data_IF_017077446228
#
_entry.id   IF_017077446228
#
_cell.length_a   1.000
_cell.length_b   1.000
_cell.length_c   1.000
_cell.angle_alpha   90.00
_cell.angle_beta   90.00
_cell.angle_gamma   90.00
#
_symmetry.space_group_name_H-M   'P 1'
#
loop_
_entity.id
_entity.type
_entity.pdbx_description
1 polymer ?
#
# COMPACT_ATOMS: atom_id res chain seq x y z
N UNK A 1 0.04 -6.36 -8.29
CA UNK A 1 1.06 -7.56 -8.74
C UNK A 1 1.02 -7.96 -10.48
N UNK A 2 2.41 -8.56 -11.09
CA UNK A 2 2.28 -8.55 -12.79
C UNK A 2 2.97 -9.67 -12.70
N UNK A 3 2.19 -10.56 -13.43
CA UNK A 3 2.98 -11.68 -13.56
C UNK A 3 3.90 -11.71 -14.46
N UNK A 4 5.33 -11.86 -14.55
CA UNK A 4 6.13 -11.62 -16.07
C UNK A 4 7.03 -13.24 -16.32
N UNK A 5 7.23 -13.13 -17.56
CA UNK A 5 7.86 -14.46 -17.97
C UNK A 5 9.05 -14.50 -18.02
N UNK A 6 9.83 -15.45 -17.79
CA UNK A 6 11.58 -15.40 -17.66
C UNK A 6 12.34 -14.77 -18.16
N UNK A 7 11.38 -13.95 -19.60
CA UNK A 7 12.13 -13.12 -20.49
C UNK A 7 11.60 -11.38 -20.05
N UNK A 8 10.92 -11.41 -18.45
CA UNK A 8 10.11 -10.30 -18.05
C UNK A 8 9.32 -9.59 -19.11
N UNK A 9 8.46 -10.14 -19.95
CA UNK A 9 7.47 -10.20 -20.40
C UNK A 9 5.96 -10.12 -19.82
N UNK A 10 5.41 -9.32 -19.70
CA UNK A 10 4.02 -9.41 -19.20
C UNK A 10 2.92 -10.80 -19.86
N UNK A 11 2.72 -11.48 -18.36
CA UNK A 11 1.66 -12.68 -19.21
C UNK A 11 0.25 -12.27 -18.73
N UNK A 12 -0.20 -11.39 -18.35
CA UNK A 12 -1.63 -10.67 -18.64
C UNK A 12 -2.02 -9.46 -17.38
N UNK A 13 -2.72 -8.56 -18.08
CA UNK A 13 -2.64 -7.21 -17.13
C UNK A 13 -2.38 -7.40 -15.91
N UNK A 14 -1.92 -6.63 -15.13
CA UNK A 14 -1.42 -6.19 -13.34
C UNK A 14 -2.62 -6.46 -13.02
N UNK A 15 -2.66 -6.89 -11.72
CA UNK A 15 -3.95 -7.31 -10.49
C UNK A 15 -3.31 -6.66 -9.74
N UNK A 16 -4.60 -5.18 -9.81
CA UNK A 16 -4.44 -4.12 -9.05
C UNK A 16 -4.46 -3.96 -7.45
N UNK A 17 -4.05 -3.24 -6.59
CA UNK A 17 -3.83 -3.66 -5.28
C UNK A 17 -5.59 -3.02 -4.26
N UNK A 18 -5.88 -3.12 -3.40
CA UNK A 18 -7.13 -3.09 -2.91
C UNK A 18 -8.61 -2.86 -3.11
N UNK A 19 -8.67 -2.36 -4.53
CA UNK A 19 -9.50 -2.01 -5.40
C UNK A 19 -10.37 -3.88 -5.71
N UNK A 20 -8.69 -4.64 -6.12
CA UNK A 20 -9.08 -5.83 -6.95
C UNK A 20 -9.44 -6.96 -5.79
N UNK A 21 -10.35 -7.34 -5.57
CA UNK A 21 -11.05 -8.35 -4.52
C UNK A 21 -11.16 -9.76 -5.24
N UNK A 22 -10.38 -10.02 -6.37
CA UNK A 22 -11.00 -11.16 -6.60
C UNK A 22 -10.58 -12.08 -5.69
N UNK A 23 -9.47 -12.50 -5.15
CA UNK A 23 -9.04 -13.24 -3.87
C UNK A 23 -9.24 -13.27 -2.68
N UNK A 24 -10.90 -13.17 -2.38
CA UNK A 24 -11.38 -13.27 -1.11
C UNK A 24 -11.21 -14.41 -0.70
N UNK A 25 -11.64 -15.23 -1.48
CA UNK A 25 -11.76 -16.71 -0.93
C UNK A 25 -10.37 -17.05 -0.51
N UNK A 26 -9.16 -16.91 -1.13
CA UNK A 26 -7.54 -17.44 -0.99
C UNK A 26 -7.15 -16.98 -0.05
N UNK A 27 -7.79 -16.02 0.09
CA UNK A 27 -7.84 -14.63 1.72
C UNK A 27 -8.59 -15.29 3.24
N UNK A 28 -9.86 -16.21 2.86
CA UNK A 28 -10.24 -16.76 3.78
C UNK A 28 -9.68 -18.22 4.24
N UNK A 29 -9.01 -19.04 2.88
CA UNK A 29 -8.88 -20.33 2.97
C UNK A 29 -7.37 -19.83 3.76
N UNK A 30 -5.98 -19.01 3.77
CA UNK A 30 -5.04 -19.25 4.35
C UNK A 30 -5.05 -18.07 5.84
N UNK A 31 -6.21 -17.48 5.89
CA UNK A 31 -6.52 -17.55 7.38
C UNK A 31 -6.95 -18.67 8.25
N UNK A 32 -7.29 -19.33 7.74
CA UNK A 32 -7.82 -20.87 8.25
C UNK A 32 -6.63 -21.70 8.21
N UNK A 33 -5.79 -21.99 7.46
CA UNK A 33 -5.08 -22.78 6.95
C UNK A 33 -3.67 -22.11 7.83
N UNK A 34 -3.40 -20.78 7.84
CA UNK A 34 -1.98 -20.48 8.62
C UNK A 34 -2.51 -20.22 10.03
N UNK A 35 -3.60 -19.23 10.09
CA UNK A 35 -4.07 -18.60 11.73
C UNK A 35 -3.71 -16.88 11.26
N UNK A 36 -4.90 -16.37 11.47
CA UNK A 36 -4.48 -14.80 11.68
C UNK A 36 -3.86 -14.18 12.62
N UNK A 37 -3.05 -14.65 14.09
CA UNK A 37 -2.17 -14.66 14.61
C UNK A 37 -0.84 -14.32 14.08
N UNK A 38 -0.68 -16.10 13.48
CA UNK A 38 0.46 -16.39 13.08
C UNK A 38 0.77 -15.46 11.89
N UNK A 39 0.00 -15.57 10.53
CA UNK A 39 0.41 -13.95 9.91
C UNK A 39 0.81 -12.90 10.43
N UNK A 40 -0.04 -12.13 11.10
CA UNK A 40 0.01 -10.69 11.87
C UNK A 40 1.76 -10.54 12.41
N UNK A 41 1.85 -12.34 13.31
CA UNK A 41 3.30 -11.96 13.67
C UNK A 41 4.87 -12.14 13.17
N UNK A 42 4.40 -12.78 12.13
CA UNK A 42 5.44 -13.20 11.19
C UNK A 42 5.41 -12.02 10.22
N UNK A 43 4.23 -11.60 9.49
CA UNK A 43 4.50 -10.90 8.47
C UNK A 43 3.78 -9.16 8.94
N UNK A 44 3.75 -8.95 9.64
CA UNK A 44 3.52 -7.65 10.52
C UNK A 44 2.24 -6.79 9.87
N UNK A 45 1.34 -8.18 8.82
CA UNK A 45 -0.01 -7.25 8.46
C UNK A 45 -1.26 -8.24 7.94
N UNK A 46 -2.18 -7.76 8.35
CA UNK A 46 -3.56 -9.09 8.55
C UNK A 46 -3.73 -9.35 6.67
N UNK A 47 -4.18 -10.20 6.16
CA UNK A 47 -4.76 -10.70 4.62
C UNK A 47 -5.44 -9.48 4.82
N UNK A 48 -5.42 -8.96 3.38
CA UNK A 48 -6.71 -7.40 2.75
C UNK A 48 -6.60 -7.81 1.14
N UNK A 49 -7.53 -7.53 0.53
CA UNK A 49 -7.61 -7.28 -0.78
C UNK A 49 -6.25 -6.42 -1.07
N UNK A 50 -5.53 -5.95 -0.38
CA UNK A 50 -4.17 -5.28 -0.15
C UNK A 50 -2.71 -6.32 -0.48
N UNK A 51 -3.48 -7.74 -0.09
CA UNK A 51 -2.31 -8.26 0.41
C UNK A 51 -1.73 -9.71 -1.36
N UNK A 52 -0.29 -9.38 -1.73
CA UNK A 52 0.18 -9.94 -3.21
C UNK A 52 -0.30 -11.21 -2.84
N UNK A 53 -0.22 -12.12 -1.77
CA UNK A 53 0.05 -13.69 -1.79
C UNK A 53 -1.61 -14.14 -1.92
N UNK A 54 -2.14 -13.70 -1.51
CA UNK A 54 -4.16 -14.61 -2.06
C UNK A 54 -4.20 -14.48 -3.48
N UNK A 55 -3.37 -13.06 -3.94
CA UNK A 55 -3.81 -12.95 -5.62
C UNK A 55 -2.88 -14.00 -6.24
N UNK A 56 -1.55 -14.30 -5.62
CA UNK A 56 -0.65 -15.48 -6.52
C UNK A 56 -1.33 -16.54 -6.58
N UNK A 57 -1.82 -16.87 -5.34
CA UNK A 57 -2.61 -18.37 -5.28
C UNK A 57 -4.20 -18.35 -6.29
N UNK A 58 -4.81 -17.10 -5.88
CA UNK A 58 -6.11 -16.91 -6.78
C UNK A 58 -5.37 -17.47 -8.50
N UNK A 59 -4.23 -16.62 -8.94
CA UNK A 59 -3.40 -16.56 -10.18
C UNK A 59 -3.31 -19.02 -10.42
N UNK A 60 -2.39 -19.13 -9.53
CA UNK A 60 -2.57 -20.45 -9.35
C UNK A 60 -3.39 -21.11 -9.73
N UNK A 61 -4.73 -20.74 -9.00
CA UNK A 61 -5.99 -21.85 -9.13
C UNK A 61 -6.96 -21.35 -10.17
N UNK A 62 -6.80 -20.55 -10.54
CA UNK A 62 -7.70 -19.95 -11.84
C UNK A 62 -7.19 -19.35 -13.08
N UNK A 63 -5.59 -19.30 -12.91
CA UNK A 63 -5.28 -19.44 -14.40
C UNK A 63 -3.67 -20.29 -14.33
N UNK A 64 -4.24 -21.61 -14.48
CA UNK A 64 -3.11 -22.29 -14.19
C UNK A 64 -1.78 -22.29 -15.53
N UNK A 65 -2.33 -22.17 -16.79
CA UNK A 65 -1.62 -22.17 -18.04
C UNK A 65 -0.73 -20.49 -18.12
N UNK A 66 -1.71 -19.73 -17.06
CA UNK A 66 -0.11 -18.53 -17.11
C UNK A 66 0.43 -18.83 -16.10
N UNK A 67 -0.39 -19.55 -14.82
CA UNK A 67 0.68 -19.73 -13.96
C UNK A 67 2.11 -20.57 -14.24
N UNK A 68 1.62 -21.45 -14.91
CA UNK A 68 2.94 -22.23 -15.42
C UNK A 68 3.90 -21.68 -16.20
N UNK A 69 3.90 -20.88 -16.55
CA UNK A 69 4.22 -19.56 -17.52
C UNK A 69 5.48 -18.33 -16.57
N UNK A 70 5.05 -18.58 -15.53
CA UNK A 70 5.79 -16.87 -14.64
C UNK A 70 6.88 -17.85 -13.95
N UNK A 71 7.70 -16.47 -14.35
CA UNK A 71 9.25 -16.37 -14.25
C UNK A 71 9.48 -15.47 -13.01
N UNK A 72 8.98 -14.24 -12.56
CA UNK A 72 8.94 -13.72 -11.58
C UNK A 72 7.56 -12.75 -11.28
N UNK A 73 7.32 -12.49 -10.30
CA UNK A 73 6.25 -11.54 -9.35
C UNK A 73 6.47 -10.67 -9.65
N UNK A 74 6.07 -9.12 -10.13
CA UNK A 74 6.83 -8.08 -9.93
C UNK A 74 5.56 -6.90 -9.10
N UNK A 75 6.10 -5.80 -8.63
CA UNK A 75 5.34 -4.75 -8.64
C UNK A 75 5.18 -3.60 -9.64
N UNK A 76 5.06 -2.53 -10.00
CA UNK A 76 4.82 -2.01 -10.63
C UNK A 76 6.18 -1.17 -10.83
N UNK A 77 6.77 -0.67 -9.58
CA UNK A 77 8.13 -0.38 -9.59
C UNK A 77 9.12 -1.04 -10.04
N UNK A 78 9.10 -2.37 -9.06
CA UNK A 78 9.72 -3.23 -9.90
C UNK A 78 9.61 -3.77 -11.14
N UNK A 79 8.77 -3.88 -12.48
CA UNK A 79 8.66 -3.96 -13.45
C UNK A 79 9.38 -2.49 -14.03
N UNK A 80 9.33 -1.33 -13.63
CA UNK A 80 9.86 -0.57 -14.04
C UNK A 80 11.34 -0.60 -14.22
N UNK A 81 11.84 -0.79 -13.04
CA UNK A 81 13.57 -1.16 -13.24
C UNK A 81 13.95 -2.83 -13.77
N UNK A 82 13.20 -3.43 -13.87
CA UNK A 82 13.22 -4.55 -14.58
C UNK A 82 13.41 -4.14 -16.38
N UNK A 83 13.06 -3.30 -16.51
CA UNK A 83 12.18 -2.65 -18.01
C UNK A 83 13.68 -1.44 -18.28
N UNK A 84 14.27 -0.80 -16.85
CA UNK A 84 15.42 -0.03 -17.27
C UNK A 84 16.85 -1.41 -17.52
N UNK A 85 16.95 -1.42 -16.21
CA UNK A 85 17.88 -2.78 -16.02
C UNK A 85 18.48 -4.16 -16.20
N UNK A 86 17.17 -4.59 -17.01
CA UNK A 86 16.96 -6.48 -16.95
C UNK A 86 16.99 -6.91 -15.06
N UNK A 87 16.89 -5.96 -14.45
CA UNK A 87 17.24 -6.63 -13.05
C UNK A 87 15.72 -6.99 -12.20
N UNK A 88 15.74 -7.97 -11.44
CA UNK A 88 14.13 -8.16 -11.02
C UNK A 88 14.70 -7.86 -9.41
N UNK A 89 14.53 -6.46 -8.93
CA UNK A 89 14.19 -6.56 -7.69
C UNK A 89 12.99 -6.02 -6.72
N UNK A 90 13.15 -5.45 -5.54
CA UNK A 90 11.96 -4.94 -4.69
C UNK A 90 12.37 -4.69 -3.67
N UNK A 91 11.91 -3.65 -2.85
CA UNK A 91 12.36 -2.66 -1.85
C UNK A 91 11.81 -3.67 -1.07
N UNK A 92 11.79 -3.31 0.49
CA UNK A 92 11.53 -4.41 1.99
C UNK A 92 10.26 -3.06 2.52
N UNK A 93 10.14 -2.14 1.88
CA UNK A 93 8.68 -1.59 2.32
C UNK A 93 7.52 -2.54 1.27
N UNK A 94 7.60 -2.68 -0.04
CA UNK A 94 7.06 -3.23 -1.15
C UNK A 94 6.89 -4.85 -0.94
N UNK A 95 7.72 -5.31 -0.29
CA UNK A 95 7.97 -6.39 -0.07
C UNK A 95 6.92 -7.00 1.33
N UNK A 96 6.50 -6.21 1.88
CA UNK A 96 5.73 -6.63 3.05
C UNK A 96 4.35 -6.51 2.67
N UNK A 97 3.89 -6.29 1.07
CA UNK A 97 2.71 -6.48 0.85
C UNK A 97 1.98 -7.60 0.53
N UNK A 98 3.38 -8.66 0.01
CA UNK A 98 3.60 -10.04 -0.35
C UNK A 98 2.64 -11.04 0.93
N UNK A 99 2.43 -10.20 2.01
CA UNK A 99 1.65 -11.32 2.70
C UNK A 99 1.12 -12.55 2.19
N UNK A 100 1.49 -13.39 2.66
CA UNK A 100 2.19 -14.34 3.82
C UNK A 100 3.73 -15.04 3.72
N UNK A 101 4.05 -14.40 2.31
CA UNK A 101 5.37 -14.67 1.93
C UNK A 101 6.66 -13.85 2.10
N UNK A 102 6.22 -12.71 3.12
CA UNK A 102 7.48 -11.66 3.20
C UNK A 102 8.05 -11.89 4.91
N UNK A 103 8.89 -12.39 5.42
CA UNK A 103 9.33 -12.27 6.81
C UNK A 103 9.85 -11.09 7.16
N UNK A 104 9.23 -10.81 8.18
CA UNK A 104 9.44 -8.74 8.63
C UNK A 104 10.43 -9.13 9.87
N UNK A 105 10.70 -10.46 10.80
CA UNK A 105 11.86 -10.73 11.51
C UNK A 105 13.40 -10.69 11.07
N UNK A 106 12.82 -11.59 10.00
CA UNK A 106 14.20 -12.35 9.23
C UNK A 106 14.58 -11.15 7.88
N UNK A 107 13.60 -9.87 7.57
CA UNK A 107 14.17 -9.41 6.03
C UNK A 107 14.41 -10.26 5.25
N UNK A 108 13.23 -11.04 5.23
CA UNK A 108 13.57 -12.43 3.84
C UNK A 108 12.36 -13.03 3.16
N UNK A 109 12.38 -13.28 1.76
CA UNK A 109 11.32 -13.87 1.54
C UNK A 109 11.27 -15.44 2.15
N UNK A 110 10.05 -15.55 2.67
CA UNK A 110 9.41 -17.01 2.88
C UNK A 110 8.71 -18.09 2.47
N UNK A 111 8.54 -19.16 2.48
CA UNK A 111 6.83 -20.13 3.03
C UNK A 111 7.06 -21.21 3.99
N UNK A 112 7.58 -20.64 4.75
CA UNK A 112 7.85 -21.24 6.22
C UNK A 112 6.25 -21.23 6.93
N UNK A 113 5.01 -20.20 6.25
CA UNK A 113 3.53 -20.43 6.62
C UNK A 113 2.57 -21.09 5.92
N UNK A 114 2.86 -21.17 4.56
CA UNK A 114 2.77 -22.26 3.62
C UNK A 114 3.30 -22.21 2.47
N UNK A 115 3.69 -23.33 1.69
CA UNK A 115 4.60 -23.77 0.52
C UNK A 115 3.84 -23.29 -0.55
N UNK A 116 2.07 -23.04 -0.76
CA UNK A 116 1.03 -23.53 -1.44
C UNK A 116 1.10 -22.71 -2.36
N UNK A 117 1.61 -21.30 -2.36
CA UNK A 117 1.36 -20.08 -3.02
C UNK A 117 2.66 -19.96 -4.24
N UNK A 118 3.63 -19.63 -3.78
CA UNK A 118 4.64 -19.77 -5.06
C UNK A 118 5.73 -20.18 -4.89
N UNK A 119 6.82 -20.73 -4.87
CA UNK A 119 8.39 -21.01 -5.20
C UNK A 119 8.78 -19.66 -5.05
N UNK A 120 9.66 -19.45 -3.30
CA UNK A 120 10.30 -17.81 -3.73
C UNK A 120 11.32 -17.74 -4.73
N UNK A 121 11.80 -18.27 -5.19
CA UNK A 121 12.82 -18.11 -6.55
C UNK A 121 12.20 -17.31 -7.82
N UNK A 122 10.56 -17.30 -7.71
CA UNK A 122 10.07 -16.69 -8.42
C UNK A 122 9.71 -14.96 -8.09
N UNK A 123 9.93 -15.16 -7.20
CA UNK A 123 10.25 -13.95 -6.14
C UNK A 123 10.98 -12.64 -6.57
N UNK A 124 11.11 -11.10 -6.93
CA UNK A 124 12.41 -10.70 -6.88
C UNK A 124 13.06 -10.55 -5.84
N UNK A 125 14.15 -10.28 -6.27
CA UNK A 125 15.56 -10.14 -4.84
C UNK A 125 15.20 -8.88 -4.38
N UNK A 126 15.00 -8.88 -3.18
CA UNK A 126 14.83 -7.76 -1.70
C UNK A 126 16.38 -7.48 -1.76
N UNK A 127 16.26 -6.14 -1.99
CA UNK A 127 17.35 -5.07 -1.36
C UNK A 127 16.61 -3.73 -0.90
N UNK A 128 17.44 -2.76 -0.39
CA UNK A 128 17.02 -1.45 0.07
C UNK A 128 16.63 -0.21 -0.77
N UNK A 129 15.50 0.34 -0.62
CA UNK A 129 15.26 1.25 -1.87
C UNK A 129 16.33 2.29 -2.26
N UNK A 130 16.92 3.07 -1.76
CA UNK A 130 18.43 3.69 -1.68
C UNK A 130 19.53 2.73 -2.64
N UNK A 131 19.19 1.34 -2.72
CA UNK A 131 20.43 0.82 -3.07
C UNK A 131 20.19 0.68 -4.96
N UNK A 132 21.91 0.88 -5.36
CA UNK A 132 21.84 0.49 -6.99
C UNK A 132 21.21 -1.26 -7.59
N UNK A 133 20.21 -0.84 -7.93
CA UNK A 133 19.16 -1.99 -8.85
C UNK A 133 20.27 -2.45 -9.90
N UNK A 134 20.41 -1.75 -10.61
CA UNK A 134 21.18 -2.03 -11.83
C UNK A 134 21.68 -0.54 -12.93
N UNK A 135 22.42 -0.57 -14.11
CA UNK A 135 22.29 0.11 -14.37
C UNK A 135 21.46 0.72 -16.27
N UNK A 136 21.03 1.62 -16.95
CA UNK A 136 20.39 1.70 -17.55
C UNK A 136 21.17 1.25 -18.79
N UNK A 137 19.99 0.05 -19.45
CA UNK A 137 20.56 -0.66 -19.94
C UNK A 137 20.64 -0.33 -21.72
N UNK A 138 21.72 -1.07 -23.14
CA UNK A 138 21.46 -0.10 -24.34
C UNK A 138 20.12 -0.11 -24.71
N UNK A 139 19.03 -0.92 -24.30
CA UNK A 139 18.05 -1.34 -25.32
C UNK A 139 17.05 -0.30 -24.50
N UNK A 140 17.09 0.04 -23.27
CA UNK A 140 16.18 0.83 -22.33
C UNK A 140 16.59 2.18 -23.22
N UNK A 141 18.20 2.31 -23.14
CA UNK A 141 18.33 3.81 -23.84
C UNK A 141 18.29 4.20 -24.74
N UNK A 142 17.96 3.37 -26.00
CA UNK A 142 17.16 3.64 -27.18
C UNK A 142 15.72 3.36 -27.12
N UNK A 143 15.33 2.80 -26.30
CA UNK A 143 13.38 3.61 -26.00
C UNK A 143 13.22 4.49 -25.39
N UNK A 144 14.19 5.07 -24.47
CA UNK A 144 14.09 6.08 -23.73
C UNK A 144 14.56 7.58 -23.69
N UNK A 145 15.73 7.46 -24.21
CA UNK A 145 16.39 8.51 -24.71
C UNK A 145 17.62 9.05 -23.17
N UNK A 146 17.23 7.94 -22.04
CA UNK A 146 18.85 7.62 -21.00
C UNK A 146 19.32 8.05 -21.55
N UNK A 147 20.47 8.28 -20.40
CA UNK A 147 22.11 7.92 -21.06
C UNK A 147 22.36 5.69 -20.69
N UNK A 148 22.92 5.51 -21.32
CA UNK A 148 23.67 3.76 -20.77
C UNK A 148 24.33 4.08 -19.83
N UNK A 149 24.00 3.23 -19.02
CA UNK A 149 25.08 3.03 -17.83
C UNK A 149 24.40 3.65 -16.63
N UNK A 150 23.62 5.11 -16.73
CA UNK A 150 22.80 5.27 -15.72
C UNK A 150 22.11 4.81 -14.64
N UNK A 151 22.90 4.77 -13.46
CA UNK A 151 22.58 4.11 -12.28
C UNK A 151 20.85 4.09 -11.74
N UNK A 152 20.26 2.97 -11.59
CA UNK A 152 19.46 3.03 -11.09
C UNK A 152 19.01 2.51 -9.88
N UNK A 153 18.01 3.26 -9.14
CA UNK A 153 17.83 3.02 -7.59
C UNK A 153 16.59 1.45 -7.82
N UNK A 154 16.55 0.81 -6.60
CA UNK A 154 15.28 -0.33 -6.35
C UNK A 154 14.65 0.54 -6.36
N UNK A 155 14.21 1.96 -5.94
CA UNK A 155 12.90 2.49 -5.95
C UNK A 155 12.02 1.84 -4.80
N UNK A 156 10.91 2.55 -5.06
CA UNK A 156 9.71 2.03 -4.14
C UNK A 156 8.41 2.76 -4.37
N UNK A 157 7.28 1.82 -3.69
CA UNK A 157 5.72 2.49 -3.92
C UNK A 157 5.82 4.12 -4.08
N UNK A 158 4.87 4.63 -4.49
CA UNK A 158 4.09 5.67 -4.27
C UNK A 158 4.06 6.76 -2.96
N UNK A 159 3.38 5.93 -1.99
CA UNK A 159 2.98 6.37 -0.82
C UNK A 159 4.45 6.82 -0.06
N UNK A 160 4.94 5.86 -0.16
CA UNK A 160 6.19 6.15 -0.06
C UNK A 160 7.46 6.83 -0.32
N UNK A 161 7.28 7.07 -1.71
CA UNK A 161 7.79 8.28 -2.13
C UNK A 161 7.47 9.64 -2.21
N UNK A 162 6.15 9.89 -1.93
CA UNK A 162 5.27 11.13 -1.38
C UNK A 162 5.89 11.31 -0.36
N UNK A 163 6.23 10.27 0.86
CA UNK A 163 6.37 10.68 2.61
C UNK A 163 7.86 11.33 2.14
N UNK A 164 8.64 10.41 2.06
CA UNK A 164 10.05 11.04 0.87
C UNK A 164 10.11 12.65 0.97
N UNK A 165 8.92 12.97 -0.39
CA UNK A 165 9.14 14.35 -1.06
C UNK A 165 9.07 15.13 0.08
N UNK A 166 8.48 15.36 1.08
CA UNK A 166 8.03 15.93 1.78
C UNK A 166 8.78 16.21 3.43
N UNK A 167 9.93 15.19 3.16
CA UNK A 167 10.55 15.46 4.46
C UNK A 167 10.71 14.21 5.81
N UNK A 168 10.35 13.49 5.23
CA UNK A 168 10.03 12.56 6.04
C UNK A 168 11.30 10.83 5.91
N UNK A 169 12.20 11.52 6.83
CA UNK A 169 13.24 10.53 6.50
C UNK A 169 13.20 9.48 8.13
N UNK A 170 13.16 10.09 9.20
CA UNK A 170 13.56 9.26 10.42
C UNK A 170 12.84 9.05 11.67
N UNK A 171 13.02 8.54 12.59
CA UNK A 171 12.01 8.15 13.49
C UNK A 171 11.37 9.72 14.08
N UNK A 172 10.30 9.19 14.23
CA UNK A 172 9.44 10.62 14.74
C UNK A 172 8.73 11.55 13.90
N UNK A 173 9.52 11.02 12.21
CA UNK A 173 8.69 12.00 11.55
C UNK A 173 7.63 11.55 10.71
N UNK A 174 6.09 12.56 10.45
CA UNK A 174 5.15 11.63 9.78
C UNK A 174 4.82 12.68 9.00
N UNK A 175 4.29 11.10 7.81
CA UNK A 175 3.12 12.23 6.67
C UNK A 175 1.83 12.17 7.06
N UNK A 176 1.24 13.03 6.88
CA UNK A 176 -0.40 12.95 6.84
C UNK A 176 -1.22 13.53 5.49
N UNK A 177 -0.89 12.39 4.38
CA UNK A 177 -2.12 12.97 2.69
C UNK A 177 -3.24 13.25 3.05
N UNK A 178 -4.05 14.82 3.18
CA UNK A 178 -4.67 15.12 3.33
C UNK A 178 -5.93 15.39 1.48
N UNK A 179 -6.81 14.11 1.50
CA UNK A 179 -7.02 13.79 -0.02
C UNK A 179 -8.87 14.00 0.19
N UNK A 180 -9.31 13.13 -0.81
CA UNK A 180 -10.58 12.61 -0.87
C UNK A 180 -10.54 11.29 0.86
N UNK A 181 -9.46 10.74 0.93
CA UNK A 181 -9.63 10.08 1.99
C UNK A 181 -7.92 10.52 3.10
N UNK A 182 -7.93 10.02 4.13
CA UNK A 182 -6.55 10.33 4.75
C UNK A 182 -5.75 9.09 4.61
N UNK A 183 -4.67 9.36 4.51
CA UNK A 183 -3.71 8.30 4.59
C UNK A 183 -1.99 9.14 5.36
N UNK A 184 -1.62 7.92 6.42
CA UNK A 184 -0.43 8.64 7.22
C UNK A 184 0.58 7.41 7.25
N UNK A 185 1.53 7.85 7.23
CA UNK A 185 2.86 6.93 7.39
C UNK A 185 3.35 7.64 8.67
N UNK A 186 4.06 7.22 9.79
CA UNK A 186 4.66 7.55 10.69
C UNK A 186 6.11 6.52 10.72
N UNK A 187 7.38 7.37 11.18
CA UNK A 187 7.97 6.48 10.27
C UNK A 187 8.72 6.71 12.26
N UNK A 188 9.57 5.02 12.91
CA UNK A 188 9.60 4.67 14.03
C UNK A 188 10.74 4.18 14.39
N UNK A 189 11.32 4.17 15.46
CA UNK A 189 12.67 3.01 15.01
C UNK A 189 12.60 1.89 16.21
N UNK A 190 11.08 1.17 16.22
CA UNK A 190 10.84 0.29 16.98
C UNK A 190 9.73 -0.42 16.15
N UNK A 191 9.59 -1.46 16.03
CA UNK A 191 9.07 -2.63 15.00
C UNK A 191 7.25 -2.42 16.04
N UNK A 192 6.16 -1.60 15.55
CA UNK A 192 4.98 -1.61 15.91
C UNK A 192 4.04 -2.40 15.17
N UNK A 193 3.29 -3.92 15.88
CA UNK A 193 2.45 -4.68 15.36
C UNK A 193 1.28 -4.57 15.87
N UNK A 194 -0.01 -4.48 14.51
CA UNK A 194 -1.13 -3.95 15.73
C UNK A 194 -1.81 -4.38 14.44
N UNK A 195 -3.13 -5.07 14.40
CA UNK A 195 -4.28 -5.24 13.38
C UNK A 195 -4.63 -4.72 12.87
N UNK A 196 -4.82 -3.26 13.83
CA UNK A 196 -5.32 -2.15 13.39
C UNK A 196 -5.06 -1.03 12.09
N UNK A 197 -3.43 -1.52 11.94
CA UNK A 197 -2.65 -0.89 11.73
C UNK A 197 -1.61 -1.36 9.88
N UNK A 198 -1.28 -0.85 9.49
CA UNK A 198 -0.36 -1.62 8.72
C UNK A 198 0.97 -0.94 8.87
N UNK A 199 2.20 -2.43 8.52
CA UNK A 199 3.50 -2.21 8.82
C UNK A 199 4.53 -2.73 7.88
N UNK A 200 5.56 -1.48 7.52
CA UNK A 200 6.58 -2.26 6.54
C UNK A 200 8.16 -1.80 7.43
N UNK A 201 9.00 -2.59 7.04
CA UNK A 201 9.99 -1.51 7.41
C UNK A 201 10.05 -0.24 6.58
N UNK A 202 10.80 0.54 7.12
CA UNK A 202 11.02 1.85 6.06
C UNK A 202 11.97 1.66 4.94
N UNK A 203 11.76 2.75 4.75
CA UNK A 203 12.92 3.36 3.24
C UNK A 203 14.46 2.88 3.64
N UNK A 204 14.67 3.26 4.93
CA UNK A 204 16.06 3.29 5.50
C UNK A 204 16.39 2.15 6.46
N UNK A 205 17.50 1.53 6.54
CA UNK A 205 17.71 0.62 7.20
C UNK A 205 17.56 0.90 8.69
N UNK A 206 17.04 -0.54 9.38
CA UNK A 206 16.92 -0.06 10.69
C UNK A 206 15.72 0.50 11.56
N UNK A 207 14.73 1.57 10.44
CA UNK A 207 13.65 2.20 10.52
C UNK A 207 12.19 1.39 10.21
N UNK A 208 11.43 1.68 10.85
CA UNK A 208 10.06 1.34 10.64
C UNK A 208 8.64 2.03 10.10
N UNK A 209 7.71 1.46 9.63
CA UNK A 209 6.59 2.63 9.21
C UNK A 209 5.72 2.21 9.63
N UNK A 210 4.63 2.92 10.29
CA UNK A 210 3.18 2.63 10.65
C UNK A 210 2.37 3.30 9.84
N UNK A 211 1.56 2.81 9.44
CA UNK A 211 0.54 3.43 8.39
C UNK A 211 -0.97 3.30 8.78
N UNK A 212 -1.44 4.41 8.38
CA UNK A 212 -3.57 4.19 9.09
C UNK A 212 -3.61 4.78 7.54
N UNK A 213 -4.88 4.48 7.62
CA UNK A 213 -6.00 5.55 6.69
C UNK A 213 -7.42 5.46 6.92
N UNK A 214 -7.71 6.72 7.11
CA UNK A 214 -9.26 7.09 6.69
C UNK A 214 -10.30 6.84 5.65
N UNK A 215 -10.86 6.36 5.60
CA UNK A 215 -11.97 5.94 4.30
C UNK A 215 -12.53 7.44 3.58
N UNK A 216 -13.35 8.29 5.10
CA UNK A 216 -13.26 9.27 4.06
C UNK A 216 -12.75 10.53 4.60
N UNK A 217 -12.43 11.69 3.72
CA UNK A 217 -11.77 12.98 4.48
C UNK A 217 -12.45 14.33 3.85
N UNK A 218 -11.96 14.28 2.63
CA UNK A 218 -12.46 15.79 1.79
C UNK A 218 -13.48 15.58 0.91
N UNK A 219 -14.00 14.14 0.60
CA UNK A 219 -15.26 13.84 0.43
C UNK A 219 -16.51 14.27 1.48
N UNK A 220 -16.22 14.10 3.11
CA UNK A 220 -16.92 14.54 3.54
C UNK A 220 -17.26 15.86 3.50
N UNK A 221 -16.03 16.83 3.40
CA UNK A 221 -16.71 18.39 3.05
C UNK A 221 -17.33 18.82 1.79
N UNK A 222 -17.19 18.41 0.95
CA UNK A 222 -18.20 18.46 -0.29
C UNK A 222 -19.59 17.51 0.31
N UNK A 223 -20.09 16.50 0.71
CA UNK A 223 -21.46 15.69 1.39
C UNK A 223 -21.40 16.95 1.77
N UNK A 224 -20.90 17.34 2.76
CA UNK A 224 -21.56 18.63 3.96
C UNK A 224 -21.86 19.84 2.86
N UNK A 225 -21.34 20.71 2.19
CA UNK A 225 -21.58 21.51 0.96
C UNK A 225 -22.53 20.91 0.38
N UNK A 226 -22.96 20.09 0.10
CA UNK A 226 -23.88 19.66 -0.85
C UNK A 226 -25.55 18.90 -0.33
N UNK A 227 -25.00 18.92 1.33
CA UNK A 227 -26.57 18.91 2.06
C UNK A 227 -26.69 19.55 2.94
N UNK A 228 -25.85 20.82 3.56
CA UNK A 228 -25.95 21.35 4.55
C UNK A 228 -25.97 23.50 4.20
N UNK A 229 -25.42 23.59 3.16
CA UNK A 229 -24.79 24.74 2.30
C UNK A 229 -25.08 24.90 0.90
N UNK A 230 -26.17 24.40 0.17
CA UNK A 230 -27.35 24.23 -0.94
C UNK A 230 -27.07 25.50 -1.25
N UNK A 231 -27.45 26.61 -0.56
CA UNK A 231 -27.66 28.48 -1.10
C UNK A 231 -26.46 29.07 -0.97
N UNK A 232 -25.54 28.50 -1.02
CA UNK A 232 -23.40 29.01 -1.45
C UNK A 232 -23.39 28.39 -2.86
N UNK A 233 -23.27 29.65 -3.40
CA UNK A 233 -22.52 29.50 -4.61
C UNK A 233 -21.35 28.22 -4.82
N UNK A 234 -21.36 27.35 -5.13
CA UNK A 234 -20.23 26.00 -5.46
C UNK A 234 -18.91 26.37 -5.64
N UNK A 235 -18.79 27.40 -5.99
CA UNK A 235 -17.30 27.98 -6.69
C UNK A 235 -16.57 29.00 -5.38
N UNK A 236 -17.67 28.99 -4.25
CA UNK A 236 -17.08 30.23 -3.09
C UNK A 236 -17.57 29.01 -2.15
N UNK A 237 -18.33 27.93 -2.20
CA UNK A 237 -18.81 27.44 -0.98
C UNK A 237 -17.84 26.71 0.21
N UNK A 238 -16.23 26.62 -0.62
CA UNK A 238 -15.19 25.97 0.35
C UNK A 238 -14.27 27.24 1.17
N UNK A 239 -14.25 28.36 0.68
CA UNK A 239 -13.94 29.74 0.84
C UNK A 239 -15.05 29.98 2.41
N UNK A 240 -16.19 30.42 2.05
CA UNK A 240 -17.36 30.40 3.27
C UNK A 240 -17.16 29.70 4.37
N UNK A 241 -17.16 28.06 3.83
CA UNK A 241 -17.21 27.27 5.26
C UNK A 241 -16.59 27.20 5.86
N UNK A 242 -14.69 27.30 5.22
CA UNK A 242 -13.61 27.71 5.92
C UNK A 242 -13.71 28.85 6.60
N UNK A 243 -14.29 29.73 6.32
CA UNK A 243 -13.90 30.85 7.09
C UNK A 243 -15.66 31.13 8.35
N UNK A 244 -15.92 30.45 8.29
CA UNK A 244 -17.38 30.18 9.44
C UNK A 244 -16.69 29.01 10.30
N UNK A 245 -15.99 28.07 9.81
CA UNK A 245 -15.14 26.98 10.30
C UNK A 245 -13.98 27.31 11.31
N UNK A 246 -13.73 28.46 11.16
CA UNK A 246 -12.83 29.28 11.67
C UNK A 246 -13.44 29.76 12.98
N UNK A 247 -14.40 30.47 13.34
CA UNK A 247 -14.83 31.12 14.26
C UNK A 247 -15.47 30.06 15.39
N UNK A 248 -15.55 28.54 15.11
CA UNK A 248 -15.65 28.09 15.87
C UNK A 248 -14.89 27.82 17.27
N UNK A 249 -15.33 27.52 18.22
CA UNK A 249 -14.23 27.18 19.23
C UNK A 249 -12.93 26.22 19.55
N UNK A 250 -11.95 25.59 19.45
CA UNK A 250 -11.29 24.47 19.60
C UNK A 250 -12.38 23.43 20.23
N UNK A 251 -11.98 21.84 19.81
CA UNK A 251 -13.08 21.26 20.32
C UNK A 251 -14.43 21.45 19.86
N UNK A 252 -15.24 22.31 18.69
CA UNK A 252 -16.67 22.86 18.42
C UNK A 252 -17.61 22.70 19.49
N UNK A 253 -17.47 22.70 20.74
CA UNK A 253 -18.12 22.73 21.87
C UNK A 253 -18.44 21.24 21.83
N UNK A 254 -17.81 20.32 21.27
CA UNK A 254 -18.65 18.73 22.00
C UNK A 254 -18.55 18.22 20.56
N UNK A 255 -18.93 18.74 19.56
CA UNK A 255 -19.34 17.93 18.11
C UNK A 255 -18.34 16.69 18.28
N UNK A 256 -18.68 15.82 17.98
CA UNK A 256 -17.73 15.07 17.55
C UNK A 256 -18.60 14.24 15.85
N UNK A 257 -17.61 14.19 14.86
CA UNK A 257 -18.15 13.53 13.83
C UNK A 257 -17.07 12.73 13.77
N UNK A 258 -18.08 10.54 13.47
CA UNK A 258 -17.61 9.66 12.81
C UNK A 258 -17.46 9.68 11.36
N UNK A 259 -16.29 9.83 11.14
CA UNK A 259 -16.81 10.38 8.97
C UNK A 259 -16.44 9.02 8.13
N UNK A 260 -17.62 7.75 8.76
CA UNK A 260 -18.21 6.37 8.31
C UNK A 260 -18.72 6.73 6.71
N UNK A 261 -19.00 7.40 6.21
CA UNK A 261 -19.85 7.41 4.97
C UNK A 261 -19.42 6.61 3.89
N UNK A 262 -18.33 5.82 3.91
CA UNK A 262 -18.02 4.92 2.75
C UNK A 262 -17.35 3.74 3.25
N UNK A 263 -17.67 3.57 4.79
CA UNK A 263 -17.32 2.24 5.35
C UNK A 263 -15.83 2.98 5.95
N UNK A 264 -15.11 2.51 6.93
CA UNK A 264 -13.89 2.80 7.61
C UNK A 264 -12.80 1.61 7.30
N UNK A 265 -11.92 1.82 7.53
CA UNK A 265 -10.18 1.54 7.28
C UNK A 265 -10.00 1.31 8.92
N UNK A 266 -9.20 2.07 9.17
CA UNK A 266 -8.26 2.39 10.57
C UNK A 266 -9.04 2.76 11.66
N UNK A 267 -9.60 2.12 12.50
CA UNK A 267 -9.20 1.12 13.25
C UNK A 267 -10.24 0.29 13.01
N UNK A 268 -11.13 0.37 12.46
CA UNK A 268 -12.16 -0.92 12.93
C UNK A 268 -12.19 -1.70 11.52
N UNK A 269 -11.94 -1.34 10.40
CA UNK A 269 -11.76 -2.58 9.24
C UNK A 269 -13.20 -2.77 8.49
N UNK A 270 -14.33 -2.01 8.33
CA UNK A 270 -15.50 -2.31 8.68
C UNK A 270 -15.92 -1.88 7.50
N UNK A 271 -16.24 -2.19 6.22
CA UNK A 271 -16.42 -1.52 5.28
C UNK A 271 -18.61 -1.38 5.53
N UNK A 272 -19.31 -1.65 6.00
CA UNK A 272 -20.36 -0.96 6.68
C UNK A 272 -20.80 -0.37 7.69
N UNK A 273 -19.58 0.49 8.33
CA UNK A 273 -19.51 1.44 9.07
C UNK A 273 -20.44 2.63 8.41
N UNK A 274 -20.88 3.11 9.42
CA UNK A 274 -21.97 4.61 8.56
C UNK A 274 -21.26 6.04 9.76
N UNK A 275 -21.73 7.24 8.41
CA UNK A 275 -20.83 8.41 9.42
C UNK A 275 -22.02 8.62 10.71
N UNK A 276 -21.69 9.45 11.48
CA UNK A 276 -22.60 9.71 12.83
C UNK A 276 -21.94 11.53 13.26
N UNK A 277 -23.12 12.07 13.78
CA UNK A 277 -22.40 13.11 13.87
C UNK A 277 -23.28 13.36 15.19
N UNK A 278 -22.43 13.79 16.16
CA UNK A 278 -22.98 13.43 18.07
C UNK A 278 -22.99 14.45 18.35
N UNK A 279 -23.73 15.10 19.98
CA UNK A 279 -23.58 16.40 20.27
C UNK A 279 -23.98 17.71 20.02
N UNK A 280 -25.37 17.44 18.50
CA UNK A 280 -25.83 18.69 18.24
C UNK A 280 -26.50 18.73 19.33
N UNK A 281 -26.68 20.51 19.46
CA UNK A 281 -27.28 21.06 20.81
C UNK A 281 -28.14 22.53 20.11
#
# INVERSE_FOLDING_TARGET
>A
MLPVSPQGEPLMNAVLYGVDTRAEKEINELNEEIGKENILQSCGNALTSQSVGPKILWLKKNCPKIYQKVGKILSSTSYLVQKLTNENVIDHYTAANFTPLYDINNLKWTDALTSNIIEVERLPKLMWTTEIAGYVSKVAADETGLAPGTPVTVGTIDAAAEAVSVGVFGAGDMMMMYGSTIFMIQVTNKKIIDERLWYAPWLFKGLHGSMAGLATSGTLTHWFRDNFAKEIPKDKAFEILAAEAAEAPPGAKGLIVLPYFSGERTPIHDPRARGTIFGLD
#
